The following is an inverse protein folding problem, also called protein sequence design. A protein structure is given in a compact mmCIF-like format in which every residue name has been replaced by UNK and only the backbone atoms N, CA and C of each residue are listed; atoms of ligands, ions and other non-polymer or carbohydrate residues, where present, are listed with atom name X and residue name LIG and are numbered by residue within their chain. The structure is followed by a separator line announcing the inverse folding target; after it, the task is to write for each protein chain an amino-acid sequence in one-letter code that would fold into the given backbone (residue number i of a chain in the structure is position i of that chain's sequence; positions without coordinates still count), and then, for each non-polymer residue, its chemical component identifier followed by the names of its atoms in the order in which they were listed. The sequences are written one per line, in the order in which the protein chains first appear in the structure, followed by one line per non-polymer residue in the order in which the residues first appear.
data_IF_738634167216
#
_entry.id   IF_738634167216
#
_cell.length_a   1.000
_cell.length_b   1.000
_cell.length_c   1.000
_cell.angle_alpha   90.00
_cell.angle_beta   90.00
_cell.angle_gamma   90.00
#
_symmetry.space_group_name_H-M   'P 1'
#
loop_
_entity.id
_entity.type
_entity.pdbx_description
1 polymer ?
#
# COMPACT_ATOMS: atom_id res chain seq x y z
N UNK A 1 15.90 -2.45 -7.37
CA UNK A 1 16.68 -2.51 -5.81
C UNK A 1 17.13 -3.98 -5.84
N UNK A 2 18.58 -4.37 -6.00
CA UNK A 2 19.14 -5.76 -5.71
C UNK A 2 19.45 -5.88 -4.54
N UNK A 3 18.40 -7.16 -4.55
CA UNK A 3 18.65 -7.52 -2.99
C UNK A 3 20.17 -8.24 -3.06
N UNK A 4 20.48 -8.46 -1.45
CA UNK A 4 21.58 -9.34 -1.20
C UNK A 4 21.28 -9.80 -0.29
N UNK A 5 22.25 -11.59 -0.18
CA UNK A 5 22.02 -11.93 1.03
C UNK A 5 23.22 -11.92 1.36
N UNK A 6 23.49 -10.72 3.01
CA UNK A 6 24.56 -11.20 3.03
C UNK A 6 25.19 -12.50 4.31
N UNK A 7 26.71 -12.61 4.22
CA UNK A 7 26.97 -13.63 4.76
C UNK A 7 26.77 -13.35 6.64
N UNK A 8 26.62 -14.74 7.31
CA UNK A 8 26.36 -14.56 9.00
C UNK A 8 27.65 -13.60 9.68
N UNK A 9 29.04 -13.41 8.76
CA UNK A 9 29.90 -12.78 9.62
C UNK A 9 29.63 -11.30 8.83
N UNK A 10 29.10 -10.90 7.93
CA UNK A 10 29.05 -9.32 7.53
C UNK A 10 27.71 -9.22 8.20
N UNK A 11 26.66 -10.13 9.10
CA UNK A 11 25.24 -9.51 9.70
C UNK A 11 25.83 -9.10 11.20
N UNK A 12 26.94 -10.03 11.41
CA UNK A 12 27.33 -9.34 13.35
C UNK A 12 28.02 -8.32 12.98
N UNK A 13 29.35 -7.92 11.64
CA UNK A 13 29.75 -6.78 11.85
C UNK A 13 29.05 -5.71 11.63
N UNK A 14 27.69 -5.75 10.84
CA UNK A 14 26.82 -4.41 10.78
C UNK A 14 26.23 -4.28 12.21
N UNK A 15 25.59 -5.57 12.67
CA UNK A 15 24.91 -5.21 14.26
C UNK A 15 25.70 -4.85 15.25
N UNK A 16 27.28 -5.05 15.00
CA UNK A 16 27.99 -4.28 15.99
C UNK A 16 28.27 -2.70 15.56
N UNK A 17 28.44 -2.18 14.33
CA UNK A 17 28.45 -1.17 13.96
C UNK A 17 27.62 -0.41 14.18
N UNK A 18 26.21 -0.61 13.93
CA UNK A 18 24.81 -0.15 13.97
C UNK A 18 24.70 -0.07 15.57
N UNK A 19 24.77 -0.91 16.50
CA UNK A 19 24.51 -0.56 17.97
C UNK A 19 25.58 -0.04 18.40
N UNK A 20 26.90 0.55 18.11
CA UNK A 20 28.32 1.21 18.56
C UNK A 20 27.73 2.67 17.76
N UNK A 21 27.09 3.00 16.73
CA UNK A 21 26.60 4.25 16.43
C UNK A 21 26.15 4.98 17.40
N UNK A 22 25.74 6.55 16.89
CA UNK A 22 25.56 7.71 17.42
C UNK A 22 23.47 7.33 17.41
N UNK A 23 23.53 7.10 16.65
CA UNK A 23 21.69 6.81 16.05
C UNK A 23 21.28 5.92 17.33
N UNK A 24 21.88 4.58 17.40
CA UNK A 24 21.43 3.49 17.99
C UNK A 24 21.73 3.63 20.25
N UNK A 25 23.23 3.88 20.23
CA UNK A 25 23.76 3.67 20.96
C UNK A 25 23.17 4.08 22.52
N UNK A 26 22.09 5.20 22.58
CA UNK A 26 21.32 5.47 23.34
C UNK A 26 20.42 4.59 23.98
N UNK A 27 19.97 3.62 22.99
CA UNK A 27 18.51 2.99 23.59
C UNK A 27 18.43 1.26 23.77
N UNK A 28 18.89 1.11 24.80
CA UNK A 28 18.74 -0.61 25.21
C UNK A 28 17.53 -1.97 24.31
N UNK A 29 16.94 -0.71 24.37
CA UNK A 29 15.19 -1.66 24.06
C UNK A 29 15.37 -1.63 22.02
N UNK A 30 15.86 -0.82 21.57
CA UNK A 30 16.18 -0.32 19.98
C UNK A 30 17.28 -1.60 19.60
N UNK A 31 18.41 -1.70 20.40
CA UNK A 31 19.71 -2.57 20.59
C UNK A 31 18.91 -3.68 20.44
N UNK A 32 18.13 -4.03 21.35
CA UNK A 32 17.66 -5.95 21.49
C UNK A 32 16.77 -6.23 20.33
N UNK A 33 16.28 -5.35 19.69
CA UNK A 33 14.88 -5.50 19.00
C UNK A 33 15.72 -5.86 17.64
N UNK A 34 16.80 -4.72 17.08
CA UNK A 34 17.91 -5.48 15.90
C UNK A 34 17.86 -6.11 16.04
N UNK A 35 19.13 -6.65 17.07
CA UNK A 35 19.65 -7.83 17.57
C UNK A 35 18.73 -9.12 17.26
N UNK A 36 17.53 -9.36 18.21
CA UNK A 36 16.72 -10.20 17.65
C UNK A 36 16.29 -10.75 16.40
N UNK A 37 16.13 -9.48 15.60
CA UNK A 37 16.01 -9.60 14.35
C UNK A 37 17.07 -10.12 13.54
N UNK A 38 18.18 -9.15 13.72
CA UNK A 38 19.45 -10.29 12.85
C UNK A 38 19.42 -11.59 13.10
N UNK A 39 19.13 -11.81 14.48
CA UNK A 39 19.24 -13.50 14.98
C UNK A 39 18.75 -14.32 14.14
N UNK A 40 17.18 -14.03 14.04
CA UNK A 40 16.24 -14.37 13.41
C UNK A 40 16.83 -15.02 11.86
N UNK A 41 17.33 -13.75 11.32
CA UNK A 41 18.19 -13.50 9.53
C UNK A 41 18.92 -14.49 9.57
N UNK A 42 20.39 -14.57 10.50
CA UNK A 42 20.92 -15.55 10.79
C UNK A 42 20.26 -17.21 10.92
N UNK A 43 19.38 -17.89 11.81
CA UNK A 43 18.72 -18.69 11.82
C UNK A 43 18.30 -19.12 10.50
N UNK A 44 17.67 -18.49 9.56
CA UNK A 44 17.12 -18.57 8.62
C UNK A 44 17.99 -19.32 7.78
N UNK A 45 19.45 -18.34 7.19
CA UNK A 45 20.66 -18.68 6.77
C UNK A 45 21.06 -20.26 6.86
N UNK A 46 21.49 -20.50 7.94
CA UNK A 46 21.87 -21.84 8.71
C UNK A 46 21.35 -22.54 8.36
N UNK A 47 20.06 -22.62 8.35
CA UNK A 47 18.51 -23.27 7.78
C UNK A 47 18.79 -24.07 6.18
N UNK A 48 19.21 -22.89 5.59
CA UNK A 48 18.87 -22.57 4.39
C UNK A 48 17.35 -22.42 4.16
N UNK A 49 16.58 -21.93 4.61
CA UNK A 49 15.19 -21.66 4.36
C UNK A 49 15.51 -21.02 3.48
N UNK A 50 14.62 -21.15 2.47
CA UNK A 50 14.57 -20.27 1.12
C UNK A 50 13.16 -19.43 1.38
N UNK A 51 12.25 -19.53 2.20
CA UNK A 51 11.22 -18.15 2.84
C UNK A 51 11.91 -18.19 4.37
N UNK A 52 12.05 -16.58 4.42
CA UNK A 52 11.68 -16.20 5.35
C UNK A 52 10.64 -16.23 6.25
N UNK A 53 9.88 -17.24 7.77
CA UNK A 53 8.97 -16.84 7.85
C UNK A 53 8.81 -15.47 9.06
N UNK A 54 8.17 -14.84 8.79
CA UNK A 54 8.00 -13.43 9.42
C UNK A 54 7.89 -13.80 10.77
N UNK A 55 8.80 -13.23 11.63
CA UNK A 55 8.75 -13.22 13.26
C UNK A 55 7.39 -12.51 13.36
N UNK A 56 6.64 -13.30 14.19
CA UNK A 56 4.85 -12.95 14.70
C UNK A 56 5.39 -11.52 16.02
N UNK A 57 4.40 -10.47 15.59
CA UNK A 57 4.71 -9.82 16.85
C UNK A 57 4.25 -10.14 18.18
N UNK A 58 3.40 -10.91 18.26
CA UNK A 58 3.56 -11.87 19.69
C UNK A 58 5.05 -12.27 19.92
N UNK A 59 5.82 -12.87 19.55
CA UNK A 59 6.93 -13.57 19.48
C UNK A 59 7.92 -12.38 19.90
N UNK A 60 7.97 -11.28 19.62
CA UNK A 60 8.79 -10.14 19.73
C UNK A 60 8.36 -9.56 20.83
N UNK A 61 6.90 -9.79 21.13
CA UNK A 61 6.56 -8.90 22.26
C UNK A 61 6.87 -9.71 23.61
N UNK A 62 7.03 -11.05 23.23
CA UNK A 62 7.67 -11.84 24.51
C UNK A 62 9.04 -11.77 24.68
N UNK A 63 9.79 -11.82 23.63
CA UNK A 63 11.41 -12.19 22.89
C UNK A 63 12.16 -10.99 23.70
N UNK A 64 11.84 -10.13 23.07
CA UNK A 64 12.37 -8.64 23.34
C UNK A 64 12.11 -7.53 24.26
N UNK A 65 10.56 -7.64 24.51
CA UNK A 65 9.84 -6.89 25.45
C UNK A 65 9.73 -7.62 26.77
N UNK A 66 10.10 -8.19 27.47
CA UNK A 66 9.43 -9.33 28.04
C UNK A 66 7.96 -9.39 28.87
N UNK A 67 7.12 -8.83 27.59
CA UNK A 67 5.54 -8.99 27.90
C UNK A 67 5.15 -10.71 27.67
N UNK A 68 3.61 -10.67 28.25
CA UNK A 68 3.61 -11.99 28.68
C UNK A 68 2.61 -12.56 27.24
N UNK A 69 2.34 -13.83 27.26
CA UNK A 69 1.76 -14.51 26.31
C UNK A 69 0.23 -14.11 26.35
N UNK A 70 -0.16 -13.20 27.24
CA UNK A 70 -1.83 -12.96 27.02
C UNK A 70 -1.43 -11.15 25.98
N UNK A 71 -0.48 -10.66 25.53
CA UNK A 71 -0.09 -9.68 24.54
C UNK A 71 -1.18 -9.52 23.45
N UNK A 72 -1.88 -8.99 23.55
CA UNK A 72 -2.42 -8.47 22.47
C UNK A 72 -2.53 -7.14 21.36
N UNK A 73 -1.63 -7.65 20.32
CA UNK A 73 -1.65 -6.26 18.96
C UNK A 73 -2.52 -5.38 18.96
N UNK A 74 -3.53 -5.99 19.23
CA UNK A 74 -4.75 -4.57 18.96
C UNK A 74 -4.37 -3.79 19.97
N UNK A 75 -4.38 -4.28 20.92
CA UNK A 75 -4.44 -3.12 22.23
C UNK A 75 -3.15 -2.34 22.61
N UNK A 76 -2.11 -2.69 22.06
CA UNK A 76 -0.74 -2.48 23.08
C UNK A 76 0.04 -2.43 21.44
N UNK A 77 0.00 -1.38 21.02
CA UNK A 77 1.16 -1.08 19.92
C UNK A 77 2.74 -0.92 20.26
N UNK A 78 3.28 -1.01 21.42
CA UNK A 78 4.62 -1.47 21.54
C UNK A 78 5.61 -1.90 20.80
N UNK A 79 5.13 -3.01 20.27
CA UNK A 79 6.37 -3.54 19.58
C UNK A 79 6.24 -2.92 18.08
N UNK A 80 5.15 -2.03 17.41
CA UNK A 80 4.57 -1.58 16.38
C UNK A 80 5.66 -0.23 16.85
N UNK A 81 5.77 0.33 17.57
CA UNK A 81 5.86 1.49 17.94
C UNK A 81 8.13 1.42 17.72
N UNK A 82 8.26 0.90 18.57
CA UNK A 82 10.09 -0.12 18.32
C UNK A 82 10.36 -0.34 17.28
N UNK A 83 9.53 -0.92 16.63
CA UNK A 83 10.19 -1.22 15.14
C UNK A 83 9.86 0.16 14.19
N UNK A 84 8.74 0.94 14.50
CA UNK A 84 9.21 2.21 13.68
C UNK A 84 9.99 3.09 13.63
N UNK A 85 10.35 3.15 15.36
CA UNK A 85 11.94 3.80 16.05
C UNK A 85 12.98 3.45 15.53
N UNK A 86 13.42 1.74 15.15
CA UNK A 86 14.03 1.37 15.00
C UNK A 86 14.39 1.23 13.18
N UNK A 87 12.86 1.73 12.55
CA UNK A 87 13.60 2.00 10.64
C UNK A 87 13.73 3.85 10.88
N UNK A 88 13.74 4.38 11.56
CA UNK A 88 13.96 5.67 11.30
C UNK A 88 15.70 5.71 12.05
N UNK A 89 15.83 4.86 12.73
CA UNK A 89 17.56 5.02 13.04
C UNK A 89 18.17 4.40 12.04
N UNK A 90 17.71 2.78 11.87
CA UNK A 90 18.57 2.45 10.80
C UNK A 90 18.45 3.37 9.46
N UNK A 91 17.55 4.16 9.03
CA UNK A 91 17.88 5.83 8.07
C UNK A 91 18.75 6.65 8.28
N UNK A 92 18.55 6.88 9.96
CA UNK A 92 19.80 7.92 10.41
C UNK A 92 20.92 7.66 10.66
N UNK A 93 21.37 6.13 10.14
CA UNK A 93 22.77 5.13 10.47
C UNK A 93 23.01 5.42 8.63
N UNK A 94 22.41 5.03 8.23
CA UNK A 94 22.58 4.82 6.87
C UNK A 94 23.16 6.41 5.86
N UNK A 95 21.97 7.36 6.47
CA UNK A 95 22.16 8.91 6.08
C UNK A 95 23.85 9.31 6.42
N UNK A 96 24.69 9.22 7.37
CA UNK A 96 25.60 9.31 7.72
C UNK A 96 27.05 8.57 8.32
N UNK A 97 26.69 7.71 9.20
CA UNK A 97 28.06 6.77 9.51
C UNK A 97 27.84 5.52 8.49
N UNK A 98 26.75 5.22 8.11
CA UNK A 98 26.87 3.85 6.85
C UNK A 98 26.35 4.57 5.64
N UNK A 99 27.24 5.65 5.45
CA UNK A 99 26.85 6.31 3.95
C UNK A 99 27.56 5.24 2.62
N UNK A 100 28.74 4.77 3.25
CA UNK A 100 29.85 4.12 2.65
C UNK A 100 29.82 2.54 2.47
N UNK A 101 28.77 1.69 3.43
CA UNK A 101 28.48 0.28 3.23
C UNK A 101 28.07 -0.40 2.36
N UNK A 102 28.54 -1.53 1.88
CA UNK A 102 28.22 -2.13 0.65
C UNK A 102 27.13 -2.53 0.58
N UNK A 103 25.89 -2.33 1.54
CA UNK A 103 25.10 -3.13 1.79
C UNK A 103 23.60 -1.98 2.85
N UNK A 104 22.67 -2.12 2.80
CA UNK A 104 21.73 -1.11 3.74
C UNK A 104 20.91 -2.00 4.63
N UNK A 105 20.57 -2.11 5.32
CA UNK A 105 19.52 -3.01 6.67
C UNK A 105 18.06 -2.35 6.32
N UNK A 106 17.12 -2.86 6.03
CA UNK A 106 15.85 -2.06 5.93
C UNK A 106 14.64 -2.86 6.36
N UNK A 107 14.03 -2.70 7.11
CA UNK A 107 12.59 -3.17 7.64
C UNK A 107 11.71 -2.55 6.86
N UNK A 108 10.82 -3.49 6.20
CA UNK A 108 9.59 -2.94 5.09
C UNK A 108 8.59 -2.02 5.94
N UNK A 109 7.76 -1.67 5.21
CA UNK A 109 6.74 -1.23 6.25
C UNK A 109 5.88 -2.71 6.79
N UNK A 110 5.31 -2.64 7.66
CA UNK A 110 4.05 -3.52 7.84
C UNK A 110 4.79 -4.70 8.11
N UNK A 111 6.69 -5.06 7.84
CA UNK A 111 6.91 -5.99 7.99
C UNK A 111 8.16 -6.09 9.42
N UNK A 112 8.03 -7.02 10.03
CA UNK A 112 8.92 -7.56 11.28
C UNK A 112 10.48 -8.46 11.06
N UNK A 113 10.94 -8.40 9.56
CA UNK A 113 12.32 -9.16 9.19
C UNK A 113 12.88 -7.89 8.76
N UNK A 114 14.25 -7.91 8.55
CA UNK A 114 15.58 -7.45 8.06
C UNK A 114 15.83 -7.69 6.03
N UNK A 115 15.55 -6.79 5.61
CA UNK A 115 15.67 -7.08 4.12
C UNK A 115 17.11 -6.17 3.65
N UNK A 116 18.02 -6.51 2.91
CA UNK A 116 19.03 -6.07 2.82
C UNK A 116 19.59 -5.14 0.97
N UNK A 117 20.12 -4.30 0.98
CA UNK A 117 19.72 -3.91 -0.05
C UNK A 117 21.66 -3.56 -0.52
N UNK A 118 21.77 -3.42 -1.72
CA UNK A 118 23.09 -3.32 -2.28
C UNK A 118 23.23 -2.03 -2.19
N UNK A 119 24.11 -1.39 -1.98
CA UNK A 119 24.57 0.19 -2.09
C UNK A 119 25.26 0.59 -3.65
N UNK A 120 24.53 1.28 -4.15
CA UNK A 120 24.90 0.99 -5.62
C UNK A 120 26.34 2.32 -5.84
N UNK A 121 27.05 2.55 -4.47
CA UNK A 121 28.31 3.38 -4.66
C UNK A 121 29.55 2.51 -4.42
N UNK A 122 29.79 1.51 -5.58
CA UNK A 122 31.12 1.00 -5.32
C UNK A 122 31.27 0.04 -7.03
N UNK A 123 31.20 0.46 -7.97
CA UNK A 123 31.77 -0.19 -9.13
C UNK A 123 32.41 0.89 -10.01
N UNK A 124 33.69 1.93 -9.84
CA UNK A 124 34.40 2.31 -10.36
C UNK A 124 36.07 2.18 -10.23
N UNK A 125 36.22 0.88 -10.04
CA UNK A 125 37.70 0.42 -9.91
C UNK A 125 38.38 -1.09 -9.97
N UNK A 126 38.19 -1.08 -11.33
CA UNK A 126 38.71 -2.45 -11.64
C UNK A 126 39.35 -1.96 -12.80
N UNK A 127 41.19 -1.49 -12.85
CA UNK A 127 42.29 -2.07 -13.32
C UNK A 127 43.36 -0.85 -12.67
N UNK A 128 44.25 -1.55 -12.17
CA UNK A 128 45.74 -1.24 -12.41
C UNK A 128 46.09 -2.15 -11.69
N UNK A 129 47.06 -3.77 -11.89
CA UNK A 129 47.72 -4.24 -10.66
C UNK A 129 49.00 -3.78 -10.99
N UNK A 130 49.91 -4.63 -9.48
CA UNK A 130 50.46 -4.33 -9.15
C UNK A 130 51.53 -3.11 -8.86
N UNK A 131 52.17 -3.18 -7.58
CA UNK A 131 52.94 -3.38 -7.26
C UNK A 131 53.85 -2.88 -5.24
N UNK A 132 54.15 -3.52 -4.53
CA UNK A 132 55.04 -3.70 -3.81
C UNK A 132 55.07 -2.76 -2.11
N UNK A 133 54.74 -3.29 -1.17
CA UNK A 133 55.54 -3.11 0.18
C UNK A 133 56.11 -1.44 0.13
N UNK A 134 55.84 -1.42 0.95
CA UNK A 134 56.46 -1.14 2.24
C UNK A 134 55.92 0.13 3.33
N UNK A 135 55.83 -0.02 4.42
CA UNK A 135 56.60 0.44 5.91
C UNK A 135 56.39 1.83 6.08
N UNK A 136 56.00 2.36 6.83
CA UNK A 136 56.50 3.43 8.07
C UNK A 136 54.92 4.30 8.91
N UNK A 137 55.48 3.91 9.97
CA UNK A 137 54.85 4.77 10.95
C UNK A 137 55.58 6.17 10.64
N UNK A 138 55.07 7.50 10.91
CA UNK A 138 54.92 8.69 11.99
C UNK A 138 54.08 9.94 12.00
N UNK A 139 54.18 9.77 13.02
CA UNK A 139 53.78 10.88 13.63
C UNK A 139 52.97 12.27 13.53
N UNK A 140 51.95 12.06 14.08
CA UNK A 140 51.49 13.68 14.45
C UNK A 140 52.27 15.04 13.79
N UNK A 141 51.84 15.56 13.24
CA UNK A 141 52.45 17.69 13.25
C UNK A 141 51.07 18.88 13.08
N UNK A 142 50.79 19.02 13.61
CA UNK A 142 50.24 20.68 13.60
C UNK A 142 49.74 21.03 12.68
N UNK A 143 48.62 21.54 12.36
CA UNK A 143 48.15 22.69 11.29
C UNK A 143 48.70 24.06 11.50
N UNK A 144 49.03 24.29 10.00
CA UNK A 144 49.34 25.74 9.96
C UNK A 144 48.78 26.13 8.20
N UNK A 145 47.94 27.28 8.26
CA UNK A 145 47.39 28.73 7.58
C UNK A 145 47.24 27.94 6.05
N UNK A 146 46.13 28.30 5.89
CA UNK A 146 45.79 28.24 4.25
C UNK A 146 44.99 29.52 3.94
N UNK A 147 45.19 30.49 3.50
CA UNK A 147 44.79 31.74 3.35
C UNK A 147 42.89 32.19 3.34
N UNK A 148 42.77 33.17 3.87
CA UNK A 148 40.95 33.35 4.32
C UNK A 148 40.87 33.92 3.16
N UNK A 149 41.56 34.45 1.73
CA UNK A 149 40.90 35.69 1.00
C UNK A 149 39.71 34.95 0.32
N UNK A 150 39.36 33.37 0.29
CA UNK A 150 38.32 32.58 -0.83
C UNK A 150 37.27 32.19 -0.03
N UNK A 151 37.27 32.10 1.68
CA UNK A 151 36.71 31.24 2.10
C UNK A 151 35.28 32.03 2.59
N UNK A 152 35.11 33.60 2.37
CA UNK A 152 33.90 34.27 2.63
C UNK A 152 32.95 34.48 1.14
N UNK A 153 33.65 34.61 0.04
CA UNK A 153 33.54 34.70 -1.58
C UNK A 153 32.59 32.81 -1.79
N UNK A 154 33.36 31.98 -0.85
CA UNK A 154 32.77 30.96 -1.26
C UNK A 154 31.60 30.27 -0.77
N UNK A 155 31.77 30.42 0.63
CA UNK A 155 30.34 30.98 1.62
C UNK A 155 29.62 31.47 1.06
N UNK A 156 29.52 32.73 0.39
CA UNK A 156 28.25 33.38 0.35
C UNK A 156 28.15 32.70 -1.33
N UNK A 157 28.88 32.03 -2.15
CA UNK A 157 28.06 31.22 -3.13
C UNK A 157 27.79 29.67 -2.99
N UNK A 158 27.86 29.60 -1.58
CA UNK A 158 27.21 27.87 -0.84
C UNK A 158 25.70 28.83 -0.55
N UNK A 159 26.14 29.81 0.39
CA UNK A 159 24.80 30.28 0.88
C UNK A 159 23.74 30.60 -0.19
N UNK A 160 24.28 31.21 -1.68
CA UNK A 160 23.46 31.75 -2.49
C UNK A 160 23.01 30.61 -3.95
N UNK A 161 23.93 29.42 -3.82
CA UNK A 161 23.02 28.42 -4.28
C UNK A 161 22.54 27.52 -3.01
N UNK A 162 22.50 27.53 -1.71
CA UNK A 162 21.38 27.45 -0.95
C UNK A 162 20.05 27.45 -0.96
N UNK A 163 19.75 29.27 -1.11
CA UNK A 163 18.93 29.85 -1.14
C UNK A 163 18.19 30.06 -2.38
N UNK A 164 19.15 29.70 -3.35
CA UNK A 164 18.19 29.11 -4.92
C UNK A 164 18.31 27.95 -4.81
N UNK A 165 18.61 26.76 -3.92
CA UNK A 165 18.02 25.63 -3.59
C UNK A 165 16.67 25.49 -3.62
N UNK A 166 16.65 26.39 -2.57
CA UNK A 166 15.80 26.49 -1.09
C UNK A 166 14.13 26.94 -2.03
N UNK A 167 14.54 27.79 -3.03
CA UNK A 167 13.45 28.80 -3.71
C UNK A 167 13.35 27.80 -4.94
N UNK A 168 13.98 26.96 -5.14
CA UNK A 168 13.70 25.97 -6.73
C UNK A 168 12.66 24.67 -6.36
N UNK A 169 13.41 24.19 -4.40
CA UNK A 169 12.57 23.53 -3.68
C UNK A 169 11.25 23.08 -3.14
N UNK A 170 10.87 24.74 -3.13
CA UNK A 170 9.68 25.22 -1.96
C UNK A 170 8.55 25.49 -3.84
N UNK A 171 9.13 25.22 -5.32
CA UNK A 171 8.81 24.86 -6.45
C UNK A 171 8.01 23.58 -6.65
N UNK A 172 9.53 23.03 -6.33
CA UNK A 172 9.12 21.45 -5.83
C UNK A 172 8.61 20.89 -4.80
N UNK A 173 7.06 21.48 -4.01
CA UNK A 173 6.52 21.23 -3.28
C UNK A 173 5.72 20.06 -4.29
N UNK A 174 6.08 18.96 -4.65
CA UNK A 174 5.23 17.86 -4.97
C UNK A 174 4.49 18.42 -5.54
N UNK A 175 4.12 18.43 -7.17
CA UNK A 175 2.80 17.74 -7.77
C UNK A 175 1.98 17.40 -7.13
N UNK A 176 0.39 17.47 -6.28
CA UNK A 176 -0.63 16.70 -6.55
C UNK A 176 -1.16 15.87 -7.30
N UNK A 177 -0.09 14.84 -7.84
CA UNK A 177 -0.72 13.96 -8.30
C UNK A 177 -1.86 14.08 -8.65
N UNK A 178 -2.58 14.41 -9.73
CA UNK A 178 -3.97 14.97 -10.25
C UNK A 178 -4.76 13.52 -10.38
N UNK A 179 -5.06 13.25 -8.80
CA UNK A 179 -5.68 11.67 -8.78
C UNK A 179 -7.17 12.25 -9.38
N UNK A 180 -7.94 11.16 -10.18
CA UNK A 180 -9.09 10.98 -10.82
C UNK A 180 -10.15 12.07 -10.47
N UNK A 181 -10.59 13.22 -10.77
CA UNK A 181 -11.66 14.18 -9.77
C UNK A 181 -12.63 13.74 -9.71
N UNK A 182 -13.25 11.73 -10.49
CA UNK A 182 -13.72 11.08 -9.20
C UNK A 182 -14.11 10.70 -7.99
N UNK A 183 -13.13 10.83 -7.61
CA UNK A 183 -12.60 10.65 -5.94
C UNK A 183 -12.67 11.63 -5.17
N UNK A 184 -12.83 13.38 -5.97
CA UNK A 184 -12.69 14.76 -5.16
C UNK A 184 -13.53 14.11 -3.88
N UNK A 185 -14.80 13.88 -4.10
CA UNK A 185 -15.58 14.15 -2.53
C UNK A 185 -15.30 12.84 -1.31
N UNK A 186 -14.59 11.84 -1.91
CA UNK A 186 -13.84 10.87 -0.91
C UNK A 186 -12.69 11.76 -0.63
N UNK A 187 -12.08 12.37 -1.00
CA UNK A 187 -10.46 12.91 -0.76
C UNK A 187 -10.88 14.56 0.36
N UNK A 188 -11.57 14.82 0.06
CA UNK A 188 -12.03 16.20 1.05
C UNK A 188 -13.33 15.79 1.67
N UNK A 189 -14.12 15.02 2.42
CA UNK A 189 -15.22 14.77 2.43
C UNK A 189 -15.57 15.47 3.13
N UNK A 190 -17.16 15.81 2.97
CA UNK A 190 -18.09 16.97 4.29
C UNK A 190 -18.47 16.32 5.16
N UNK A 191 -18.64 14.68 4.87
CA UNK A 191 -19.23 13.26 5.78
C UNK A 191 -18.49 12.81 6.09
N UNK A 192 -18.25 11.59 7.09
CA UNK A 192 -17.31 10.89 8.02
C UNK A 192 -17.25 9.88 6.28
N UNK A 193 -16.90 9.20 5.77
CA UNK A 193 -15.86 8.20 4.80
C UNK A 193 -15.57 6.82 5.91
N UNK A 194 -16.48 5.73 5.37
CA UNK A 194 -16.29 4.58 5.34
C UNK A 194 -15.85 3.74 4.21
N UNK A 195 -15.58 2.87 4.48
CA UNK A 195 -14.75 1.62 3.42
C UNK A 195 -15.62 0.02 3.80
N UNK A 196 -16.28 0.08 3.10
CA UNK A 196 -16.90 -1.57 3.31
C UNK A 196 -16.34 -2.66 2.00
N UNK A 197 -15.64 -3.83 2.89
CA UNK A 197 -15.79 -4.95 2.64
C UNK A 197 -16.49 -6.00 2.17
N UNK A 198 -17.18 -6.37 0.80
CA UNK A 198 -17.62 -7.60 0.48
C UNK A 198 -16.99 -8.90 0.43
N UNK A 199 -17.14 -9.25 1.20
CA UNK A 199 -16.18 -10.83 1.76
C UNK A 199 -17.41 -11.70 2.22
N UNK A 200 -17.52 -13.06 2.48
CA UNK A 200 -18.28 -13.85 2.95
C UNK A 200 -17.78 -14.09 4.35
N UNK A 201 -18.78 -13.82 5.37
CA UNK A 201 -18.71 -14.11 7.04
C UNK A 201 -18.69 -15.14 6.59
N UNK A 202 -17.99 -16.62 7.34
CA UNK A 202 -17.87 -17.61 6.96
C UNK A 202 -19.21 -18.42 8.01
N UNK A 203 -20.19 -18.60 7.51
CA UNK A 203 -21.39 -19.45 8.37
C UNK A 203 -20.88 -20.73 7.89
N UNK A 204 -21.06 -21.53 9.01
CA UNK A 204 -21.07 -22.89 9.34
C UNK A 204 -20.15 -24.27 9.08
N UNK A 205 -19.72 -24.95 9.99
CA UNK A 205 -19.30 -25.88 9.91
C UNK A 205 -18.54 -27.20 9.22
N UNK A 206 -16.93 -26.67 10.41
CA UNK A 206 -16.72 -27.65 10.87
C UNK A 206 -15.27 -27.57 11.87
N UNK A 207 -15.32 -27.53 12.83
CA UNK A 207 -14.12 -27.74 13.72
C UNK A 207 -13.10 -27.44 13.31
N UNK A 208 -11.88 -26.49 13.87
CA UNK A 208 -10.84 -26.53 14.78
C UNK A 208 -10.12 -25.25 14.44
N UNK A 209 -9.98 -24.41 15.79
CA UNK A 209 -8.99 -23.30 16.34
C UNK A 209 -9.10 -21.95 15.46
N UNK A 210 -9.20 -21.02 16.10
CA UNK A 210 -8.86 -19.77 14.67
C UNK A 210 -9.96 -19.17 14.12
N UNK A 211 -10.86 -18.08 14.59
CA UNK A 211 -12.17 -17.32 14.17
C UNK A 211 -11.02 -16.42 12.94
N UNK A 212 -9.98 -16.75 11.95
CA UNK A 212 -9.05 -16.10 11.12
C UNK A 212 -9.90 -15.86 9.64
N UNK A 213 -11.00 -14.77 10.05
CA UNK A 213 -11.70 -13.77 8.36
C UNK A 213 -10.65 -13.79 7.85
N UNK A 214 -10.85 -14.80 6.69
CA UNK A 214 -9.68 -14.91 5.59
C UNK A 214 -10.23 -14.21 4.37
N UNK A 215 -10.05 -12.60 4.43
CA UNK A 215 -9.86 -12.35 3.26
C UNK A 215 -9.09 -12.58 2.19
N UNK A 216 -9.56 -12.83 0.69
CA UNK A 216 -8.97 -12.90 -0.33
C UNK A 216 -7.81 -12.28 -0.75
N UNK A 217 -6.55 -12.53 -1.07
CA UNK A 217 -5.10 -11.66 -1.34
C UNK A 217 -5.74 -11.04 -2.19
N UNK A 218 -6.45 -11.40 -3.59
CA UNK A 218 -7.21 -9.72 -4.57
C UNK A 218 -7.83 -8.68 -4.29
N UNK A 219 -8.71 -8.88 -3.17
CA UNK A 219 -9.56 -8.08 -2.14
C UNK A 219 -8.65 -7.07 -1.50
N UNK A 220 -7.59 -7.69 -1.01
CA UNK A 220 -6.75 -7.19 -0.13
C UNK A 220 -5.72 -6.54 -0.50
N UNK A 221 -5.60 -6.56 -1.73
CA UNK A 221 -4.82 -5.57 -2.53
C UNK A 221 -4.93 -4.71 -3.58
N UNK A 222 -6.82 -5.05 -3.57
CA UNK A 222 -7.96 -4.18 -4.11
C UNK A 222 -7.81 -3.03 -3.54
N UNK A 223 -8.56 -3.18 -2.06
CA UNK A 223 -8.41 -2.62 -1.31
C UNK A 223 -7.09 -1.50 -0.78
N UNK A 224 -5.82 -1.91 -1.28
CA UNK A 224 -4.66 -1.34 -0.55
C UNK A 224 -4.95 -0.04 -1.69
N UNK A 225 -5.02 -0.47 -2.99
CA UNK A 225 -4.92 0.57 -3.73
C UNK A 225 -5.77 2.09 -3.92
N UNK A 226 -7.51 1.37 -3.09
CA UNK A 226 -8.19 2.68 -2.17
C UNK A 226 -7.78 3.38 -1.45
N UNK A 227 -7.10 2.66 -0.63
CA UNK A 227 -6.32 3.03 0.97
C UNK A 227 -5.35 4.32 0.18
N UNK A 228 -4.35 4.05 -1.02
CA UNK A 228 -3.54 5.43 -1.31
C UNK A 228 -4.62 6.59 -1.65
N UNK A 229 -6.01 6.55 -1.98
CA UNK A 229 -6.42 7.76 -2.24
C UNK A 229 -6.54 8.98 -1.33
N UNK A 230 -6.58 8.60 -0.26
CA UNK A 230 -7.10 9.53 0.94
C UNK A 230 -5.40 9.53 1.56
N UNK A 231 -4.92 10.38 2.33
CA UNK A 231 -3.60 10.98 3.12
C UNK A 231 -4.28 10.95 4.17
N UNK A 232 -5.78 10.64 4.98
CA UNK A 232 -6.40 10.77 6.35
C UNK A 232 -7.31 9.07 6.61
N UNK A 233 -6.17 8.34 5.86
CA UNK A 233 -6.81 6.89 6.28
C UNK A 233 -7.06 5.98 7.30
N UNK A 234 -6.07 6.73 8.11
CA UNK A 234 -6.27 5.85 9.51
C UNK A 234 -6.78 6.25 10.17
N UNK A 235 -8.07 7.42 9.76
CA UNK A 235 -9.46 7.50 10.37
C UNK A 235 -10.87 7.30 9.92
N UNK A 236 -10.66 6.46 8.64
CA UNK A 236 -11.59 5.76 7.53
C UNK A 236 -11.74 4.54 8.62
N UNK A 237 -13.05 4.19 9.18
CA UNK A 237 -13.34 2.86 8.99
C UNK A 237 -13.63 2.41 8.22
N UNK A 238 -13.13 0.81 8.39
CA UNK A 238 -12.95 -0.09 7.55
C UNK A 238 -14.34 -1.54 8.39
N UNK A 239 -14.91 -1.63 7.76
CA UNK A 239 -16.01 -2.67 8.32
C UNK A 239 -16.36 -3.50 6.86
N UNK A 240 -17.03 -4.78 7.62
CA UNK A 240 -17.82 -5.61 6.38
C UNK A 240 -18.98 -5.00 5.62
N UNK A 241 -19.45 -5.88 4.75
CA UNK A 241 -20.90 -5.62 4.36
C UNK A 241 -21.73 -5.71 4.71
N UNK A 242 -21.84 -7.14 5.87
CA UNK A 242 -22.54 -7.72 7.01
C UNK A 242 -22.73 -6.63 8.60
N UNK A 243 -21.54 -5.11 8.56
CA UNK A 243 -21.89 -4.92 9.82
C UNK A 243 -22.28 -3.64 9.07
N UNK A 244 -22.39 -3.22 7.98
CA UNK A 244 -22.88 -2.08 7.32
C UNK A 244 -24.79 -1.55 7.75
N UNK A 245 -24.51 -0.60 8.54
CA UNK A 245 -26.04 -0.13 8.71
C UNK A 245 -26.96 0.92 8.06
N UNK A 246 -28.30 0.78 8.03
CA UNK A 246 -28.91 1.75 6.84
C UNK A 246 -28.62 3.31 7.64
N UNK A 247 -28.26 3.45 8.37
CA UNK A 247 -27.62 4.86 9.30
C UNK A 247 -26.42 5.37 8.25
N UNK A 248 -25.27 3.94 8.45
CA UNK A 248 -24.15 4.51 7.82
C UNK A 248 -24.46 4.58 6.27
N UNK A 249 -25.31 4.27 5.21
CA UNK A 249 -25.75 4.39 4.37
C UNK A 249 -26.33 5.67 4.25
N UNK A 250 -27.21 6.25 4.75
CA UNK A 250 -27.81 7.90 5.18
C UNK A 250 -26.41 8.73 5.10
N UNK A 251 -25.58 8.49 5.81
CA UNK A 251 -24.80 9.80 6.55
C UNK A 251 -22.94 9.40 6.53
N UNK A 252 -22.96 8.46 5.97
CA UNK A 252 -21.22 8.52 5.41
C UNK A 252 -21.31 8.55 3.84
N UNK A 253 -20.28 8.79 3.32
CA UNK A 253 -19.68 8.87 1.94
C UNK A 253 -18.99 6.92 2.29
N UNK A 254 -19.67 6.20 1.43
CA UNK A 254 -19.46 4.59 1.17
C UNK A 254 -18.10 4.59 0.02
N UNK A 255 -17.29 3.82 0.12
CA UNK A 255 -16.39 3.25 -0.84
C UNK A 255 -16.85 1.99 -0.39
N UNK A 256 -17.40 1.21 -1.14
CA UNK A 256 -17.78 -0.41 -1.25
C UNK A 256 -16.22 -1.70 -2.53
N UNK A 257 -15.84 -2.24 -1.72
CA UNK A 257 -14.95 -2.92 -2.73
C UNK A 257 -15.23 -4.76 -2.38
N UNK A 258 -16.18 -5.54 -3.05
CA UNK A 258 -16.43 -6.97 -3.45
C UNK A 258 -17.02 -7.08 -4.00
N UNK A 259 -17.27 -9.19 -3.97
CA UNK A 259 -18.09 -9.23 -4.92
C UNK A 259 -19.54 -8.67 -4.94
N UNK A 260 -19.64 -9.21 -6.09
CA UNK A 260 -21.31 -8.87 -6.62
C UNK A 260 -22.01 -9.33 -5.45
N UNK A 261 -22.44 -10.88 -4.81
CA UNK A 261 -23.03 -11.61 -4.54
C UNK A 261 -22.63 -11.27 -2.57
N UNK A 262 -21.47 -10.26 -2.34
CA UNK A 262 -21.19 -9.76 -0.85
C UNK A 262 -21.93 -8.72 -0.57
N UNK A 263 -22.60 -8.02 -1.60
CA UNK A 263 -23.11 -6.38 -1.29
C UNK A 263 -23.96 -6.08 -0.23
N UNK A 264 -24.90 -7.34 0.31
CA UNK A 264 -25.67 -6.74 1.26
C UNK A 264 -26.69 -5.76 1.03
N UNK A 265 -26.73 -4.82 2.26
CA UNK A 265 -27.77 -3.27 1.61
C UNK A 265 -27.37 -2.65 0.72
N UNK A 266 -26.46 -3.26 0.37
CA UNK A 266 -25.89 -2.00 -1.24
C UNK A 266 -26.33 -2.89 -2.19
N UNK A 267 -26.61 -3.89 -2.51
CA UNK A 267 -27.23 -4.69 -3.67
C UNK A 267 -28.85 -3.68 -4.05
N UNK A 268 -28.99 -3.19 -3.23
CA UNK A 268 -30.27 -2.10 -3.25
C UNK A 268 -29.51 -1.41 -4.56
N UNK A 269 -28.56 -1.20 -4.57
CA UNK A 269 -28.23 0.05 -5.88
C UNK A 269 -28.58 -0.68 -7.24
N UNK A 270 -28.80 -1.84 -7.29
CA UNK A 270 -29.14 -3.00 -8.37
C UNK A 270 -30.58 -2.45 -9.39
N UNK A 271 -31.74 -1.69 -7.85
CA UNK A 271 -33.02 -1.47 -8.83
C UNK A 271 -32.45 0.04 -9.43
N UNK A 272 -32.04 0.83 -9.42
CA UNK A 272 -31.72 2.16 -10.12
C UNK A 272 -30.31 2.04 -11.53
N UNK A 273 -30.01 0.66 -10.96
CA UNK A 273 -28.78 0.49 -11.99
C UNK A 273 -29.50 -0.04 -13.41
N UNK A 274 -29.06 -0.25 -14.51
CA UNK A 274 -29.59 -0.97 -15.70
C UNK A 274 -29.29 -2.61 -15.80
N UNK A 275 -28.73 -3.21 -14.28
CA UNK A 275 -28.24 -4.09 -14.54
C UNK A 275 -29.21 -5.02 -12.97
N UNK A 276 -29.38 -6.10 -13.23
CA UNK A 276 -29.47 -6.97 -11.91
C UNK A 276 -28.50 -8.05 -12.18
N UNK A 277 -28.49 -8.39 -11.07
CA UNK A 277 -27.51 -9.29 -10.15
C UNK A 277 -28.13 -10.75 -10.23
N UNK A 278 -28.25 -11.55 -9.99
CA UNK A 278 -29.06 -13.00 -10.33
C UNK A 278 -27.64 -13.94 -9.78
N UNK A 279 -27.70 -14.22 -8.44
CA UNK A 279 -26.90 -14.56 -7.60
C UNK A 279 -26.70 -16.32 -7.48
N UNK A 280 -28.16 -16.75 -8.25
CA UNK A 280 -28.14 -17.99 -8.63
C UNK A 280 -27.09 -18.55 -9.58
N UNK A 281 -27.32 -17.96 -10.69
CA UNK A 281 -26.59 -18.34 -11.89
C UNK A 281 -25.77 -17.76 -11.73
N UNK A 282 -25.12 -16.87 -10.41
CA UNK A 282 -23.69 -16.02 -11.07
C UNK A 282 -23.30 -14.97 -12.03
N UNK A 283 -24.33 -14.10 -12.28
CA UNK A 283 -24.37 -13.44 -13.39
C UNK A 283 -25.55 -11.99 -13.52
N UNK A 284 -25.40 -11.27 -14.54
CA UNK A 284 -25.82 -9.89 -14.37
C UNK A 284 -26.53 -10.15 -15.74
N UNK A 285 -27.70 -9.86 -15.27
CA UNK A 285 -29.06 -9.51 -16.10
C UNK A 285 -28.75 -7.96 -16.61
N UNK A 286 -29.18 -7.39 -18.27
CA UNK A 286 -29.52 -6.52 -18.63
C UNK A 286 -30.99 -6.44 -18.67
N UNK A 287 -31.37 -4.89 -17.42
CA UNK A 287 -33.01 -4.99 -17.49
C UNK A 287 -33.39 -4.71 -18.84
N UNK A 288 -34.59 -5.35 -19.35
CA UNK A 288 -35.41 -4.88 -20.49
C UNK A 288 -35.08 -5.80 -21.83
N UNK A 289 -33.86 -6.44 -21.34
CA UNK A 289 -33.45 -7.22 -23.00
C UNK A 289 -33.06 -8.74 -22.35
N UNK A 290 -32.55 -9.98 -22.93
CA UNK A 290 -32.38 -11.04 -22.96
C UNK A 290 -30.64 -11.07 -22.84
N UNK A 291 -29.90 -10.25 -22.58
CA UNK A 291 -28.18 -9.56 -22.49
C UNK A 291 -28.00 -10.43 -21.26
N UNK A 292 -26.60 -11.11 -20.73
CA UNK A 292 -26.54 -11.32 -19.53
C UNK A 292 -24.76 -11.62 -19.69
N UNK A 293 -24.86 -11.20 -18.36
CA UNK A 293 -22.64 -11.46 -18.12
C UNK A 293 -22.94 -12.72 -17.38
N UNK A 294 -22.26 -13.50 -17.41
CA UNK A 294 -21.51 -14.86 -16.86
C UNK A 294 -20.25 -14.77 -15.83
N UNK A 295 -20.67 -14.34 -14.40
CA UNK A 295 -19.71 -15.11 -13.89
C UNK A 295 -18.49 -16.16 -14.36
N UNK A 296 -17.38 -16.44 -14.11
CA UNK A 296 -16.24 -17.36 -14.87
C UNK A 296 -16.86 -18.45 -13.85
N UNK A 297 -16.78 -20.13 -14.22
CA UNK A 297 -16.61 -21.32 -13.51
C UNK A 297 -15.73 -21.63 -13.27
N UNK A 298 -14.55 -21.79 -13.77
CA UNK A 298 -12.74 -21.73 -13.79
C UNK A 298 -12.31 -21.22 -13.80
N UNK A 299 -11.22 -20.31 -13.28
CA UNK A 299 -10.48 -19.68 -13.15
C UNK A 299 -9.14 -19.76 -12.63
N UNK A 300 -8.86 -21.34 -13.34
CA UNK A 300 -7.15 -22.37 -13.68
C UNK A 300 -6.95 -22.22 -15.12
N UNK A 301 -7.83 -21.48 -15.75
CA UNK A 301 -7.38 -21.50 -17.38
C UNK A 301 -7.73 -19.93 -17.52
N UNK A 302 -7.52 -19.45 -18.39
CA UNK A 302 -8.09 -18.25 -19.11
C UNK A 302 -9.46 -18.11 -19.15
N UNK A 303 -10.26 -16.76 -18.49
CA UNK A 303 -10.96 -16.90 -18.38
C UNK A 303 -12.09 -15.31 -18.77
N UNK A 304 -13.03 -15.19 -19.00
CA UNK A 304 -13.70 -13.81 -18.86
C UNK A 304 -14.41 -13.31 -17.70
N UNK A 305 -13.85 -12.45 -17.35
CA UNK A 305 -14.77 -11.93 -15.64
C UNK A 305 -15.26 -10.10 -16.43
N UNK A 306 -15.93 -10.25 -15.68
CA UNK A 306 -16.80 -8.64 -15.76
C UNK A 306 -16.72 -7.93 -14.26
N UNK A 307 -16.24 -6.74 -14.48
CA UNK A 307 -15.86 -5.60 -13.42
C UNK A 307 -17.15 -4.45 -13.37
N UNK A 308 -17.70 -3.92 -12.35
CA UNK A 308 -18.60 -2.85 -12.31
C UNK A 308 -18.20 -1.88 -11.16
N UNK A 309 -18.30 -0.65 -11.92
CA UNK A 309 -17.44 0.50 -10.99
C UNK A 309 -19.27 1.68 -11.48
N UNK A 310 -19.75 1.93 -10.23
CA UNK A 310 -20.64 3.37 -9.84
C UNK A 310 -20.27 3.88 -8.98
N UNK A 311 -20.59 5.54 -8.96
CA UNK A 311 -20.12 6.94 -8.33
C UNK A 311 -22.13 6.96 -8.31
N UNK A 312 -22.66 6.69 -7.33
CA UNK A 312 -24.40 7.71 -6.83
C UNK A 312 -24.13 8.11 -5.73
N UNK A 313 -25.43 8.99 -5.70
CA UNK A 313 -25.56 9.95 -4.34
C UNK A 313 -26.61 8.82 -3.49
N UNK A 314 -26.20 8.78 -2.37
CA UNK A 314 -26.75 8.61 -1.57
C UNK A 314 -28.11 9.10 -0.80
N UNK A 315 -28.53 8.89 0.17
CA UNK A 315 -29.79 9.23 0.98
C UNK A 315 -29.96 10.97 1.08
N UNK A 316 -28.75 11.15 1.38
CA UNK A 316 -28.81 12.07 2.36
C UNK A 316 -27.43 13.18 1.63
N UNK A 317 -27.57 13.14 0.41
CA UNK A 317 -26.60 13.59 -0.40
C UNK A 317 -25.16 13.29 -0.45
N UNK A 318 -24.86 12.27 0.53
CA UNK A 318 -23.71 11.45 0.81
C UNK A 318 -23.15 10.81 -0.65
N UNK A 319 -21.94 10.74 -0.46
CA UNK A 319 -21.60 9.70 -2.00
C UNK A 319 -21.30 8.08 -1.62
N UNK A 320 -21.77 7.26 -2.90
CA UNK A 320 -21.70 5.88 -2.27
C UNK A 320 -20.63 5.30 -3.88
N UNK A 321 -19.82 4.90 -3.50
CA UNK A 321 -19.05 4.17 -4.59
C UNK A 321 -18.93 2.71 -4.54
N UNK A 322 -19.10 1.68 -5.47
CA UNK A 322 -19.06 0.42 -5.47
C UNK A 322 -18.48 -0.24 -6.60
N UNK A 323 -17.42 -0.45 -6.32
CA UNK A 323 -15.81 -1.21 -7.05
C UNK A 323 -16.89 -3.14 -6.77
N UNK A 324 -17.25 -3.83 -7.97
CA UNK A 324 -17.58 -4.92 -7.71
C UNK A 324 -17.67 -6.12 -8.99
N UNK A 325 -17.22 -7.37 -8.73
CA UNK A 325 -16.77 -8.32 -9.95
C UNK A 325 -17.42 -9.73 -9.15
N UNK A 326 -17.03 -10.54 -10.57
CA UNK A 326 -17.22 -11.65 -9.92
C UNK A 326 -15.95 -12.33 -9.42
N UNK A 327 -14.73 -11.75 -9.41
CA UNK A 327 -14.13 -12.63 -8.88
C UNK A 327 -12.61 -11.08 -8.24
N UNK A 328 -11.70 -11.50 -7.68
CA UNK A 328 -10.42 -10.99 -7.03
C UNK A 328 -9.82 -10.14 -8.22
N UNK A 329 -9.64 -10.98 -9.59
CA UNK A 329 -9.38 -10.42 -10.96
C UNK A 329 -9.73 -8.58 -10.90
N UNK A 330 -11.55 -9.15 -11.03
CA UNK A 330 -11.65 -7.95 -11.45
C UNK A 330 -11.73 -6.85 -10.79
N UNK A 331 -11.85 -7.31 -9.22
CA UNK A 331 -11.81 -6.11 -8.37
C UNK A 331 -10.41 -5.61 -8.39
N UNK A 332 -9.24 -6.14 -8.85
CA UNK A 332 -7.79 -5.87 -8.37
C UNK A 332 -7.74 -5.12 -9.79
N UNK A 333 -8.16 -5.00 -10.82
CA UNK A 333 -7.84 -4.91 -11.62
C UNK A 333 -8.86 -3.04 -11.92
N UNK A 334 -9.89 -3.41 -11.49
CA UNK A 334 -11.02 -2.08 -11.36
C UNK A 334 -10.01 -0.72 -10.40
N UNK A 335 -9.59 -1.59 -9.28
CA UNK A 335 -9.04 -0.78 -7.95
C UNK A 335 -8.08 -0.37 -8.42
N UNK A 336 -6.78 -0.93 -9.70
CA UNK A 336 -5.57 -0.06 -10.03
C UNK A 336 -6.17 0.89 -11.28
N UNK A 337 -7.15 0.28 -12.07
CA UNK A 337 -7.52 1.66 -13.05
C UNK A 337 -8.08 2.62 -12.83
N UNK A 338 -9.17 2.50 -11.58
CA UNK A 338 -10.10 4.01 -10.32
C UNK A 338 -8.69 4.48 -9.83
N UNK A 339 -7.54 3.96 -9.42
CA UNK A 339 -6.40 4.68 -8.68
C UNK A 339 -5.22 5.23 -9.39
N UNK A 340 -5.54 4.76 -10.82
CA UNK A 340 -3.65 4.90 -11.49
C UNK A 340 -3.57 6.43 -12.22
N UNK A 341 -2.39 7.25 -12.00
CA UNK A 341 -2.41 8.64 -12.15
C UNK A 341 -2.15 8.29 -13.78
N UNK A 342 -1.39 7.21 -14.14
CA UNK A 342 -1.22 7.49 -15.85
C UNK A 342 -1.80 7.66 -16.90
N UNK A 343 -1.71 9.09 -17.11
CA UNK A 343 -2.58 9.32 -19.25
C UNK A 343 -2.42 8.09 -19.80
N UNK A 344 -1.50 7.48 -19.91
CA UNK A 344 -1.89 6.57 -21.00
C UNK A 344 -3.03 5.05 -20.63
N UNK A 345 -3.47 4.99 -19.38
CA UNK A 345 -4.08 4.41 -19.70
C UNK A 345 -5.66 5.07 -19.14
N UNK A 346 -5.77 6.16 -19.11
CA UNK A 346 -6.53 7.27 -19.17
C UNK A 346 -7.23 7.21 -20.47
N UNK A 347 -6.54 7.90 -21.14
CA UNK A 347 -6.08 8.62 -22.41
C UNK A 347 -7.55 7.71 -23.44
N UNK A 348 -7.66 6.87 -23.60
CA UNK A 348 -8.65 5.91 -24.55
C UNK A 348 -10.11 6.01 -23.95
N UNK A 349 -10.03 6.22 -22.80
CA UNK A 349 -11.54 5.90 -21.95
C UNK A 349 -11.73 7.97 -20.97
N UNK A 350 -10.74 8.45 -21.47
CA UNK A 350 -10.59 9.97 -20.74
C UNK A 350 -11.32 10.77 -21.07
N UNK A 351 -11.51 10.45 -22.68
CA UNK A 351 -12.24 11.45 -23.92
C UNK A 351 -14.08 11.29 -23.29
N UNK A 352 -14.36 10.20 -23.06
CA UNK A 352 -16.12 9.79 -22.47
C UNK A 352 -15.76 10.08 -20.82
N UNK A 353 -14.92 9.70 -20.07
CA UNK A 353 -15.03 9.92 -18.62
C UNK A 353 -14.85 11.33 -18.87
N UNK A 354 -14.18 12.15 -19.24
CA UNK A 354 -14.19 13.55 -19.05
C UNK A 354 -15.13 14.29 -19.37
N UNK A 355 -15.68 13.96 -20.94
CA UNK A 355 -16.72 14.84 -21.09
C UNK A 355 -18.21 14.30 -20.35
N UNK A 356 -18.12 13.34 -19.20
CA UNK A 356 -19.50 13.09 -18.47
C UNK A 356 -18.96 13.38 -17.21
N UNK A 357 -17.62 13.40 -16.55
CA UNK A 357 -17.27 13.87 -15.36
C UNK A 357 -17.04 14.83 -15.14
N UNK A 358 -16.54 15.99 -15.88
CA UNK A 358 -16.69 17.30 -15.92
C UNK A 358 -17.78 18.14 -15.20
N UNK A 359 -19.07 17.51 -15.07
CA UNK A 359 -19.93 18.00 -13.97
C UNK A 359 -19.88 17.34 -13.15
N UNK A 360 -19.00 17.86 -11.96
CA UNK A 360 -19.10 17.40 -10.67
C UNK A 360 -19.93 16.44 -9.74
N UNK A 361 -21.31 16.44 -10.55
CA UNK A 361 -22.10 16.30 -10.02
C UNK A 361 -23.13 14.80 -10.50
N UNK A 362 -22.68 14.11 -11.88
CA UNK A 362 -23.56 13.05 -12.07
C UNK A 362 -23.07 11.83 -11.34
N UNK A 363 -23.82 11.25 -11.71
CA UNK A 363 -23.60 9.39 -11.01
C UNK A 363 -23.69 8.57 -12.41
N UNK A 364 -22.50 8.09 -12.09
CA UNK A 364 -22.35 7.25 -13.37
C UNK A 364 -22.20 5.85 -12.88
N UNK A 365 -22.09 4.74 -13.77
CA UNK A 365 -22.08 3.35 -14.34
C UNK A 365 -21.03 2.50 -15.49
N UNK A 366 -19.99 2.18 -15.13
CA UNK A 366 -19.50 1.41 -15.81
C UNK A 366 -19.11 0.13 -16.01
N UNK A 367 -19.53 -0.82 -16.65
CA UNK A 367 -19.44 -2.53 -16.58
C UNK A 367 -17.87 -2.61 -17.75
N UNK A 368 -16.81 -3.39 -17.25
CA UNK A 368 -15.65 -3.56 -18.16
C UNK A 368 -15.68 -5.18 -18.18
N UNK A 369 -15.51 -5.60 -19.39
CA UNK A 369 -15.08 -7.17 -19.16
C UNK A 369 -13.35 -7.07 -19.51
N UNK A 370 -12.81 -8.20 -18.80
CA UNK A 370 -12.04 -8.36 -18.10
C UNK A 370 -11.77 -9.75 -18.75
N UNK A 371 -10.29 -10.02 -19.22
CA UNK A 371 -9.82 -11.40 -19.36
C UNK A 371 -8.83 -11.46 -18.67
N UNK A 372 -9.19 -12.76 -18.21
CA UNK A 372 -7.29 -12.99 -17.05
C UNK A 372 -7.37 -14.52 -16.76
N UNK A 373 -6.49 -15.15 -16.07
CA UNK A 373 -5.54 -16.13 -16.07
C UNK A 373 -4.76 -16.05 -14.99
N UNK A 374 -4.89 -16.83 -13.89
CA UNK A 374 -4.40 -17.15 -12.73
C UNK A 374 -4.11 -16.01 -11.79
N UNK A 375 -5.13 -14.79 -11.77
CA UNK A 375 -5.54 -13.61 -11.20
C UNK A 375 -5.25 -12.54 -11.85
N UNK A 376 -4.46 -12.77 -13.33
CA UNK A 376 -4.09 -11.53 -13.59
C UNK A 376 -4.96 -11.29 -14.54
N UNK A 377 -4.79 -10.11 -15.04
CA UNK A 377 -5.40 -9.24 -16.35
C UNK A 377 -4.83 -9.57 -17.75
N UNK A 378 -5.14 -9.77 -18.38
CA UNK A 378 -4.76 -9.61 -19.96
C UNK A 378 -5.29 -9.12 -20.64
N UNK A 379 -6.21 -8.90 -20.98
CA UNK A 379 -6.71 -7.70 -21.80
C UNK A 379 -8.33 -7.28 -21.01
N UNK A 380 -8.59 -5.82 -21.80
CA UNK A 380 -10.20 -5.34 -20.61
C UNK A 380 -10.98 -4.12 -21.65
N UNK A 381 -11.94 -4.09 -21.21
CA UNK A 381 -13.33 -3.16 -22.74
C UNK A 381 -13.67 -2.97 -22.23
N UNK A 382 -13.79 -1.35 -21.95
CA UNK A 382 -15.85 -1.33 -21.63
C UNK A 382 -16.96 -1.35 -22.28
N UNK A 383 -17.26 -2.28 -21.77
CA UNK A 383 -18.72 -2.67 -22.18
C UNK A 383 -19.70 -1.67 -22.34
N UNK A 384 -20.04 -0.90 -21.24
CA UNK A 384 -21.00 0.12 -20.69
C UNK A 384 -20.47 1.14 -20.31
N UNK A 385 -20.95 2.35 -20.40
CA UNK A 385 -20.80 3.79 -19.56
C UNK A 385 -22.11 4.55 -19.58
N UNK A 386 -22.97 4.26 -18.42
CA UNK A 386 -24.24 5.46 -18.35
C UNK A 386 -24.33 5.98 -16.88
N UNK A 387 -25.55 6.77 -17.14
CA UNK A 387 -25.93 7.84 -16.05
C UNK A 387 -26.84 7.04 -15.34
N UNK A 388 -26.79 7.43 -13.84
CA UNK A 388 -27.74 6.66 -13.18
C UNK A 388 -28.87 7.60 -12.19
N UNK A 389 -30.03 7.16 -12.04
CA UNK A 389 -30.89 8.04 -11.37
C UNK A 389 -30.50 7.75 -9.83
N UNK A 390 -30.39 8.34 -9.05
CA UNK A 390 -30.27 8.34 -7.71
C UNK A 390 -31.43 8.18 -6.56
N UNK A 391 -32.25 8.69 -7.36
CA UNK A 391 -33.74 8.61 -6.18
C UNK A 391 -34.42 7.12 -6.05
N UNK A 392 -34.26 6.35 -7.14
CA UNK A 392 -34.96 5.47 -7.18
C UNK A 392 -34.22 4.06 -6.16
N UNK A 393 -32.91 4.27 -5.94
CA UNK A 393 -31.87 3.53 -5.31
C UNK A 393 -32.27 3.53 -3.71
N UNK A 394 -32.56 4.72 -3.38
CA UNK A 394 -32.55 4.42 -1.67
C UNK A 394 -34.42 5.07 -1.66
N UNK A 395 -35.26 3.98 -1.80
CA UNK A 395 -36.38 3.96 -0.89
C UNK A 395 -36.63 3.56 0.33
N UNK A 396 -35.84 3.94 1.34
CA UNK A 396 -35.94 3.79 2.80
C UNK A 396 -36.90 4.14 3.26
N UNK A 397 -37.82 3.80 4.16
CA UNK A 397 -38.62 4.55 5.12
C UNK A 397 -38.27 5.11 5.98
N UNK A 398 -38.54 6.50 6.35
CA UNK A 398 -37.77 7.40 7.18
C UNK A 398 -37.79 6.85 8.39
#
# INVERSE_FOLDING_TARGET
MTTVVPSKEDLYKQLQRIQQSNALSRSSNLSKLLEYLVQKEIQRIEQQLTTTSLPKELEIAIDVFDKNVNFNSNEDASVRVHVSRLRKKLLEYYLQEGKQEDFRTVIPVGEYRLVFIKNTHASTSVDSDKKAKKQSSFRQTALKGYQTKYLIPFCILSLLIHFLFITTFDVYKSDKTTLNPIWAEYQSPKVKNIIVLGTQAESSMRETHHNDRRMSKGLVLAFKNILTLSNDFRYTPVILSSDLSANDIKQANIIYIGHFENMGMLANYFSGSQYSFDSENNRLNVKNTTEAFYGPKNTSQQYTDYGLFAKVDGPRNNKIYIISGFTDSSLLWLSWFLTSSEETTQTSYAASLESELSSQHKNVEMLFKINSMDGQDLSHELISNTTITSKTIWHMPD
#
